data_IF_745855222419
#
_entry.id   IF_745855222419
#
_cell.length_a   1.000
_cell.length_b   1.000
_cell.length_c   1.000
_cell.angle_alpha   90.00
_cell.angle_beta   90.00
_cell.angle_gamma   90.00
#
_symmetry.space_group_name_H-M   'P 1'
#
loop_
_entity.id
_entity.type
_entity.pdbx_description
1 polymer ?
#
# COMPACT_ATOMS: atom_id res chain seq x y z
N UNK A 1 10.60 -21.89 4.03
CA UNK A 1 11.61 -20.59 3.90
C UNK A 1 10.86 -19.89 2.72
N UNK A 2 9.86 -19.15 2.85
CA UNK A 2 9.51 -18.10 1.79
C UNK A 2 10.43 -17.74 0.75
N UNK A 3 10.21 -18.03 -0.33
CA UNK A 3 10.59 -17.63 -1.86
C UNK A 3 10.49 -15.84 -1.78
N UNK A 4 11.62 -15.71 -2.91
CA UNK A 4 11.35 -14.38 -3.61
C UNK A 4 10.11 -14.46 -4.68
N UNK A 5 10.23 -15.75 -5.19
CA UNK A 5 8.60 -15.96 -5.90
C UNK A 5 7.54 -16.03 -5.58
N UNK A 6 7.24 -16.21 -4.34
CA UNK A 6 6.28 -16.38 -3.25
C UNK A 6 5.75 -15.32 -2.68
N UNK A 7 6.95 -13.99 -2.06
CA UNK A 7 6.97 -12.79 -1.61
C UNK A 7 6.18 -12.09 -2.94
N UNK A 8 6.57 -12.16 -3.97
CA UNK A 8 6.32 -11.83 -5.29
C UNK A 8 4.74 -11.79 -5.85
N UNK A 9 4.42 -13.13 -5.61
CA UNK A 9 3.13 -13.54 -5.80
C UNK A 9 1.70 -12.85 -4.74
N UNK A 10 2.53 -12.54 -3.26
CA UNK A 10 1.87 -12.38 -2.13
C UNK A 10 1.76 -10.44 -2.71
N UNK A 11 2.84 -9.94 -3.03
CA UNK A 11 2.56 -8.79 -3.31
C UNK A 11 1.86 -8.38 -4.62
N UNK A 12 1.77 -9.20 -5.86
CA UNK A 12 1.04 -9.13 -6.94
C UNK A 12 -0.70 -9.23 -6.77
N UNK A 13 -0.80 -10.12 -5.63
CA UNK A 13 -2.46 -9.89 -5.28
C UNK A 13 -2.99 -9.32 -4.30
N UNK A 14 -1.71 -8.76 -3.25
CA UNK A 14 -2.33 -7.29 -2.37
C UNK A 14 -2.24 -6.05 -3.50
N UNK A 15 -1.54 -5.90 -4.71
CA UNK A 15 -2.01 -4.68 -5.57
C UNK A 15 -3.38 -4.78 -5.93
N UNK A 16 -3.50 -5.78 -6.46
CA UNK A 16 -5.28 -5.96 -7.26
C UNK A 16 -6.02 -5.96 -6.02
N UNK A 17 -5.91 -6.34 -5.06
CA UNK A 17 -7.18 -6.42 -4.13
C UNK A 17 -7.41 -4.89 -3.31
N UNK A 18 -6.20 -3.92 -3.52
CA UNK A 18 -5.81 -2.82 -3.59
C UNK A 18 -6.61 -1.83 -4.39
N UNK A 19 -6.18 -2.08 -5.51
CA UNK A 19 -6.89 -1.45 -6.46
C UNK A 19 -8.39 -1.18 -7.02
N UNK A 20 -8.76 -3.03 -6.54
CA UNK A 20 -10.29 -3.22 -6.73
C UNK A 20 -11.32 -2.30 -5.69
N UNK A 21 -10.15 -2.09 -4.39
CA UNK A 21 -10.45 -1.07 -3.40
C UNK A 21 -10.81 0.15 -3.80
N UNK A 22 -9.99 0.77 -4.37
CA UNK A 22 -9.92 2.26 -4.77
C UNK A 22 -11.02 2.60 -5.51
N UNK A 23 -10.98 1.58 -6.52
CA UNK A 23 -12.26 1.61 -7.63
C UNK A 23 -13.78 1.79 -6.53
N UNK A 24 -13.52 1.04 -5.90
CA UNK A 24 -14.97 0.93 -5.14
C UNK A 24 -15.22 3.01 -4.79
N UNK A 25 -14.14 3.05 -3.99
CA UNK A 25 -13.72 4.10 -3.06
C UNK A 25 -14.47 5.27 -4.31
N UNK A 26 -13.64 5.58 -5.51
CA UNK A 26 -13.86 6.38 -5.90
C UNK A 26 -15.22 6.46 -6.96
N UNK A 27 -15.67 5.03 -7.25
CA UNK A 27 -17.24 5.37 -7.34
C UNK A 27 -18.04 5.73 -6.17
N UNK A 28 -18.19 5.67 -5.03
CA UNK A 28 -18.38 6.14 -3.92
C UNK A 28 -18.28 7.19 -4.03
N UNK A 29 -17.06 8.06 -3.63
CA UNK A 29 -17.18 9.85 -3.91
C UNK A 29 -17.80 10.17 -4.93
N UNK A 30 -17.95 9.59 -6.00
CA UNK A 30 -18.63 10.39 -7.26
C UNK A 30 -20.13 10.42 -7.69
N UNK A 31 -20.59 9.62 -6.53
CA UNK A 31 -22.13 9.90 -5.93
C UNK A 31 -22.77 11.20 -5.62
N UNK A 32 -23.16 11.63 -6.44
CA UNK A 32 -24.33 12.76 -6.07
C UNK A 32 -24.49 12.97 -4.17
N UNK A 33 -24.26 13.95 -3.72
CA UNK A 33 -24.83 14.44 -2.34
C UNK A 33 -26.05 14.34 -2.32
N UNK A 34 -26.52 14.41 -1.56
CA UNK A 34 -28.40 14.35 -0.82
C UNK A 34 -28.78 15.53 -0.90
N UNK A 35 -29.93 15.78 -1.43
CA UNK A 35 -30.92 17.30 -1.16
C UNK A 35 -31.23 17.43 -0.20
N UNK A 36 -30.92 16.82 1.24
CA UNK A 36 -31.19 16.82 2.75
C UNK A 36 -29.87 17.45 3.41
N UNK A 37 -30.27 18.79 3.55
CA UNK A 37 -29.27 19.48 4.31
C UNK A 37 -28.85 18.78 5.63
N UNK A 38 -29.22 17.61 6.12
CA UNK A 38 -29.02 17.31 7.15
C UNK A 38 -28.07 15.75 6.89
N UNK A 39 -28.03 15.58 6.08
CA UNK A 39 -27.98 14.23 5.54
C UNK A 39 -26.85 14.67 5.07
N UNK A 40 -26.21 16.10 4.02
CA UNK A 40 -25.14 16.60 3.72
C UNK A 40 -23.92 16.40 4.47
N UNK A 41 -23.95 17.17 5.99
CA UNK A 41 -23.34 17.13 6.80
C UNK A 41 -22.56 15.79 7.31
N UNK A 42 -23.64 14.05 7.38
CA UNK A 42 -23.01 13.18 7.54
C UNK A 42 -22.22 12.25 6.62
N UNK A 43 -23.01 13.20 5.08
CA UNK A 43 -22.36 12.56 3.70
C UNK A 43 -21.01 13.02 3.68
N UNK A 44 -20.04 14.45 4.23
CA UNK A 44 -18.90 15.04 4.07
C UNK A 44 -18.22 14.23 5.36
N UNK A 45 -18.60 14.07 6.40
CA UNK A 45 -17.95 13.72 7.29
C UNK A 45 -17.44 11.52 6.72
N UNK A 46 -18.23 11.40 5.75
CA UNK A 46 -18.45 9.62 5.39
C UNK A 46 -17.27 9.61 4.42
N UNK A 47 -17.35 10.72 3.16
CA UNK A 47 -16.41 10.89 2.22
C UNK A 47 -15.11 11.56 2.51
N UNK A 48 -14.95 12.11 3.53
CA UNK A 48 -13.68 12.57 4.17
C UNK A 48 -12.89 11.16 4.45
N UNK A 49 -13.85 10.27 5.38
CA UNK A 49 -13.34 8.90 5.72
C UNK A 49 -12.72 8.36 4.59
N UNK A 50 -13.42 8.06 3.35
CA UNK A 50 -13.11 7.28 2.25
C UNK A 50 -11.87 7.67 1.24
N UNK A 51 -11.60 9.00 1.27
CA UNK A 51 -10.73 9.82 0.83
C UNK A 51 -9.22 9.72 1.74
N UNK A 52 -9.10 9.15 3.06
CA UNK A 52 -8.15 8.91 3.81
C UNK A 52 -7.64 7.84 3.24
N UNK A 53 -8.70 6.88 3.31
CA UNK A 53 -8.68 5.15 3.02
C UNK A 53 -8.26 5.06 1.58
N UNK A 54 -8.63 6.06 0.82
CA UNK A 54 -8.03 6.01 -0.41
C UNK A 54 -6.56 6.68 -0.55
N UNK A 55 -6.07 7.75 0.09
CA UNK A 55 -4.96 8.29 0.13
C UNK A 55 -3.79 7.19 0.42
N UNK A 56 -4.52 6.30 1.58
CA UNK A 56 -3.58 5.23 2.23
C UNK A 56 -3.42 4.15 1.37
N UNK A 57 -4.48 3.92 0.91
CA UNK A 57 -4.48 2.45 -0.16
C UNK A 57 -3.71 3.01 -1.57
N UNK A 58 -3.20 4.33 -1.76
CA UNK A 58 -2.66 4.54 -2.97
C UNK A 58 -1.21 4.65 -2.63
N UNK A 59 -0.77 4.71 -0.83
CA UNK A 59 0.29 4.83 -1.29
C UNK A 59 1.14 3.52 -0.27
N UNK A 60 -0.14 2.66 -0.61
CA UNK A 60 0.42 0.98 -0.22
C UNK A 60 0.70 0.76 -1.44
N UNK A 61 -0.33 0.51 -2.36
CA UNK A 61 -0.27 0.87 -3.85
C UNK A 61 1.29 0.59 -4.43
N UNK A 62 1.95 2.43 -4.16
CA UNK A 62 3.06 3.00 -4.71
C UNK A 62 4.23 2.33 -3.89
N UNK A 63 4.29 1.48 -2.65
CA UNK A 63 5.35 0.68 -2.00
C UNK A 63 5.01 -0.82 -2.89
N UNK A 64 4.21 -1.45 -2.61
CA UNK A 64 4.14 -2.63 -3.50
C UNK A 64 4.77 -2.42 -4.94
N UNK A 65 4.13 -1.64 -5.95
CA UNK A 65 4.74 -1.46 -7.36
C UNK A 65 6.29 -1.53 -7.31
N UNK A 66 6.86 -0.52 -6.36
CA UNK A 66 8.00 -0.26 -6.28
C UNK A 66 9.15 -1.50 -5.74
N UNK A 67 8.16 -2.17 -4.97
CA UNK A 67 8.88 -3.77 -4.45
C UNK A 67 8.92 -4.41 -5.42
N UNK A 68 8.09 -4.77 -6.43
CA UNK A 68 8.32 -5.39 -7.87
C UNK A 68 8.73 -5.25 -9.14
N UNK A 69 9.48 -3.83 -8.96
CA UNK A 69 10.00 -3.21 -9.59
C UNK A 69 11.58 -3.48 -8.92
N UNK A 70 12.00 -3.42 -7.77
CA UNK A 70 13.39 -4.29 -7.03
C UNK A 70 13.23 -5.71 -7.80
N UNK A 71 12.43 -6.47 -7.50
CA UNK A 71 12.19 -7.96 -7.69
C UNK A 71 12.62 -7.57 -9.42
N UNK A 72 12.10 -7.12 -10.31
CA UNK A 72 12.24 -7.40 -11.27
C UNK A 72 13.64 -6.76 -11.58
N UNK A 73 14.24 -5.93 -10.95
CA UNK A 73 15.86 -5.34 -11.27
C UNK A 73 16.75 -6.41 -10.73
N UNK A 74 16.13 -7.28 -9.51
CA UNK A 74 17.13 -7.98 -8.96
C UNK A 74 17.75 -7.22 -8.07
N UNK A 75 16.88 -6.34 -7.14
CA UNK A 75 17.57 -5.42 -6.08
C UNK A 75 16.71 -5.44 -4.70
N UNK A 76 16.05 -6.22 -4.67
CA UNK A 76 14.73 -6.60 -4.00
C UNK A 76 15.72 -7.44 -2.66
N UNK A 77 15.13 -6.89 -1.11
CA UNK A 77 15.76 -7.52 -0.39
C UNK A 77 17.42 -7.14 -0.06
N UNK A 78 17.39 -5.73 -0.67
CA UNK A 78 18.59 -4.68 -0.24
C UNK A 78 17.96 -3.29 0.67
N UNK A 79 18.50 -3.03 1.67
CA UNK A 79 17.97 -1.52 1.83
C UNK A 79 18.06 -0.38 0.75
N UNK A 80 17.55 0.28 0.52
CA UNK A 80 17.56 1.38 -0.66
C UNK A 80 18.56 2.72 0.45
N UNK A 81 18.30 2.86 2.25
CA UNK A 81 18.65 3.93 2.77
C UNK A 81 20.37 3.62 3.10
N UNK A 82 21.17 2.41 3.56
CA UNK A 82 22.11 1.74 4.29
C UNK A 82 22.79 0.45 2.85
N UNK A 83 22.16 0.23 1.82
CA UNK A 83 23.03 -0.46 1.13
C UNK A 83 22.78 -2.05 1.40
N UNK A 84 22.40 -2.36 3.11
CA UNK A 84 22.59 -3.82 3.75
C UNK A 84 21.65 -4.65 3.46
N UNK A 85 21.33 -5.72 3.77
CA UNK A 85 20.69 -6.72 2.85
C UNK A 85 19.52 -6.97 4.49
N UNK A 86 18.27 -6.90 3.96
CA UNK A 86 16.87 -6.73 4.40
C UNK A 86 16.85 -7.99 5.69
N UNK A 87 16.37 -8.16 6.35
CA UNK A 87 16.35 -9.23 7.29
C UNK A 87 15.78 -10.17 6.72
N UNK A 88 15.31 -11.61 6.41
CA UNK A 88 14.60 -12.28 5.48
C UNK A 88 12.74 -11.93 6.35
N UNK A 89 12.86 -12.75 7.86
CA UNK A 89 11.83 -11.97 8.94
C UNK A 89 11.03 -10.98 8.67
N UNK A 90 11.76 -9.55 8.04
CA UNK A 90 11.15 -8.32 7.67
C UNK A 90 10.42 -8.00 6.50
N UNK A 91 11.25 -9.10 5.71
CA UNK A 91 10.58 -9.25 4.67
C UNK A 91 9.36 -10.40 4.08
N UNK A 92 9.18 -11.13 5.32
CA UNK A 92 7.95 -12.14 5.79
C UNK A 92 6.55 -11.39 6.62
N UNK A 93 6.98 -10.00 7.25
CA UNK A 93 6.00 -9.57 7.98
C UNK A 93 5.59 -8.33 6.64
N UNK A 94 6.50 -7.47 6.21
CA UNK A 94 6.13 -6.49 5.18
C UNK A 94 7.56 -6.62 4.29
N UNK A 95 7.16 -7.59 3.03
CA UNK A 95 7.24 -7.87 1.85
C UNK A 95 7.80 -6.26 0.79
N UNK A 96 7.03 -5.30 1.37
CA UNK A 96 6.97 -3.77 0.44
C UNK A 96 8.36 -3.00 0.78
N UNK A 97 8.54 -3.43 1.99
CA UNK A 97 9.40 -2.92 2.68
C UNK A 97 10.78 -2.01 1.81
N UNK A 98 11.09 -0.76 2.05
CA UNK A 98 12.53 -0.38 1.26
C UNK A 98 13.63 -0.65 2.29
N UNK A 99 13.37 -0.75 3.69
CA UNK A 99 14.54 -0.81 4.71
C UNK A 99 14.20 -1.58 5.36
N UNK A 100 15.87 -1.36 5.89
CA UNK A 100 16.48 -2.31 6.96
C UNK A 100 15.63 -1.92 8.31
N UNK A 101 15.19 -2.72 9.58
CA UNK A 101 14.44 -2.09 10.69
C UNK A 101 15.72 -1.82 11.42
N UNK A 102 16.71 -1.22 11.44
CA UNK A 102 17.63 -0.14 11.61
C UNK A 102 17.00 0.94 11.02
N UNK A 103 17.05 1.11 10.13
CA UNK A 103 16.70 2.59 8.93
C UNK A 103 15.22 2.53 9.12
N UNK A 104 14.67 1.82 9.22
CA UNK A 104 12.66 1.76 9.51
C UNK A 104 12.35 2.49 10.78
N UNK A 105 13.85 2.33 11.84
CA UNK A 105 13.84 2.72 13.50
C UNK A 105 14.00 4.11 13.59
N UNK A 106 14.82 4.52 12.12
CA UNK A 106 15.85 6.13 11.92
C UNK A 106 17.00 5.84 13.28
N UNK A 107 17.41 4.62 13.12
CA UNK A 107 18.55 4.41 13.90
C UNK A 107 20.21 4.02 13.03
#
# INVERSE_FOLDING_TARGET
MTTIDDRKAGLEARLTELQGRLVRIEDELEQPASDNFSEQATEREDDQVLEDLGASGAQEIRMIEAALDRIRRGTYGICANCGEVIEAKRLDTVPATPLCADCAAGR
#
